data_IF_409421689071
#
_entry.id   IF_409421689071
#
_cell.length_a   1.000
_cell.length_b   1.000
_cell.length_c   1.000
_cell.angle_alpha   90.00
_cell.angle_beta   90.00
_cell.angle_gamma   90.00
#
_symmetry.space_group_name_H-M   'P 1'
#
loop_
_entity.id
_entity.type
_entity.pdbx_description
1 polymer ?
#
# COMPACT_ATOMS: atom_id res chain seq x y z
N UNK A 1 0.93 -18.15 12.90
CA UNK A 1 1.09 -17.80 11.30
C UNK A 1 1.92 -16.60 10.67
N UNK A 2 0.99 -15.23 11.52
CA UNK A 2 1.59 -13.98 11.48
C UNK A 2 3.23 -13.86 11.68
N UNK A 3 3.32 -14.44 13.52
CA UNK A 3 4.96 -14.86 13.90
C UNK A 3 5.89 -15.41 12.64
N UNK A 4 5.84 -16.59 12.58
CA UNK A 4 6.29 -17.27 11.54
C UNK A 4 6.70 -16.62 10.16
N UNK A 5 5.67 -16.08 9.79
CA UNK A 5 5.87 -14.99 8.64
C UNK A 5 6.78 -13.47 9.38
N UNK A 6 6.46 -13.07 10.12
CA UNK A 6 7.38 -11.64 10.36
C UNK A 6 8.74 -12.12 10.80
N UNK A 7 9.16 -13.03 11.24
CA UNK A 7 10.76 -14.32 11.15
C UNK A 7 10.70 -14.18 9.73
N UNK A 8 10.17 -14.80 9.14
CA UNK A 8 10.80 -15.46 7.66
C UNK A 8 11.10 -13.50 7.03
N UNK A 9 10.87 -12.49 7.60
CA UNK A 9 11.20 -11.27 6.83
C UNK A 9 12.58 -11.14 7.18
N UNK A 10 12.70 -11.64 8.51
CA UNK A 10 14.01 -10.64 9.25
C UNK A 10 15.06 -11.56 8.18
N UNK A 11 16.15 -10.60 8.10
CA UNK A 11 17.24 -11.06 7.64
C UNK A 11 17.06 -10.73 5.77
N UNK A 12 16.08 -10.36 5.26
CA UNK A 12 15.97 -10.05 4.00
C UNK A 12 15.58 -8.13 4.11
N UNK A 13 16.44 -7.74 3.17
CA UNK A 13 15.81 -6.28 2.50
C UNK A 13 14.55 -6.27 2.05
N UNK A 14 13.57 -6.10 2.70
CA UNK A 14 12.13 -6.21 2.10
C UNK A 14 11.52 -4.49 2.34
N UNK A 15 11.84 -4.16 0.69
CA UNK A 15 11.04 -2.57 0.34
C UNK A 15 9.37 -2.43 1.03
N UNK A 16 9.02 -3.67 0.72
CA UNK A 16 7.49 -3.77 0.32
C UNK A 16 6.76 -4.89 0.75
N UNK A 17 5.37 -5.23 1.44
CA UNK A 17 4.89 -6.29 0.95
C UNK A 17 3.75 -5.67 -0.03
N UNK A 18 3.19 -7.32 -0.88
CA UNK A 18 2.30 -6.55 -1.45
C UNK A 18 1.09 -8.18 -1.42
N UNK A 19 -0.29 -7.90 -1.15
CA UNK A 19 -0.79 -8.81 -0.98
C UNK A 19 -2.03 -7.85 -2.29
N UNK A 20 -3.44 -9.34 -2.37
CA UNK A 20 -4.72 -9.41 -2.71
C UNK A 20 -5.57 -9.93 -1.84
N UNK A 21 -6.64 -9.94 -1.84
CA UNK A 21 -8.00 -10.33 -1.38
C UNK A 21 -9.01 -9.43 -1.22
N UNK A 22 -8.93 -7.91 -0.81
CA UNK A 22 -10.47 -7.70 -0.65
C UNK A 22 -10.72 -6.80 -2.07
N UNK A 23 -10.01 -6.56 -3.08
CA UNK A 23 -10.37 -6.47 -4.44
C UNK A 23 -10.66 -4.48 -4.14
N UNK A 24 -9.78 -3.79 -2.87
CA UNK A 24 -9.66 -2.65 -2.61
C UNK A 24 -8.30 -2.40 -3.02
N UNK A 25 -8.15 -1.03 -3.08
CA UNK A 25 -6.81 -0.65 -3.28
C UNK A 25 -6.64 0.02 -1.87
N UNK A 26 -5.27 -0.35 -1.15
CA UNK A 26 -4.46 0.44 0.26
C UNK A 26 -3.46 0.34 -0.18
N UNK A 27 -3.19 1.04 0.88
CA UNK A 27 -2.08 2.06 1.47
C UNK A 27 -2.01 2.18 2.62
N UNK A 28 -0.79 1.22 3.29
CA UNK A 28 -0.42 1.05 4.66
C UNK A 28 1.18 0.65 5.14
N UNK A 29 1.25 0.84 6.39
CA UNK A 29 2.45 0.21 7.23
C UNK A 29 2.37 -0.46 8.16
N UNK A 30 3.37 -1.39 8.02
CA UNK A 30 3.57 -2.56 9.33
C UNK A 30 4.24 -2.41 10.03
N UNK A 31 4.45 -1.61 11.17
CA UNK A 31 5.27 -1.70 12.38
C UNK A 31 6.02 -2.83 12.72
N UNK A 32 7.21 -3.78 12.40
CA UNK A 32 7.81 -4.69 12.46
C UNK A 32 8.98 -4.66 13.29
N UNK A 33 8.95 -3.01 13.87
CA UNK A 33 10.72 -2.88 14.15
C UNK A 33 10.68 -3.83 15.46
N UNK A 34 9.93 -4.29 16.38
CA UNK A 34 10.40 -5.23 17.43
C UNK A 34 11.05 -6.64 16.84
N UNK A 35 10.62 -6.87 15.84
CA UNK A 35 10.78 -7.97 14.98
C UNK A 35 12.12 -8.10 13.64
N UNK A 36 12.02 -7.21 12.77
CA UNK A 36 12.47 -7.25 12.05
C UNK A 36 13.77 -5.80 12.12
N UNK A 37 13.43 -5.03 12.60
CA UNK A 37 14.10 -3.57 13.21
C UNK A 37 13.69 -2.67 12.15
N UNK A 38 13.07 -2.73 11.16
CA UNK A 38 11.95 -1.94 10.11
C UNK A 38 10.53 -2.28 10.43
N UNK A 39 9.86 -0.52 9.86
CA UNK A 39 8.56 -0.31 9.45
C UNK A 39 8.21 -0.87 8.07
N UNK A 40 7.60 -1.91 7.39
CA UNK A 40 7.68 -1.98 6.38
C UNK A 40 6.57 -1.47 5.56
N UNK A 41 6.29 -0.87 4.55
CA UNK A 41 5.30 -0.57 3.52
C UNK A 41 4.60 -1.98 3.09
N UNK A 42 2.71 -1.51 3.12
CA UNK A 42 2.09 -2.86 2.63
C UNK A 42 0.95 -1.79 1.78
N UNK A 43 1.07 -2.91 0.48
CA UNK A 43 0.21 -2.34 -0.40
C UNK A 43 -0.70 -3.57 -0.67
N UNK A 44 -1.89 -3.55 -0.44
CA UNK A 44 -2.84 -4.14 -0.81
C UNK A 44 -3.55 -3.93 -2.47
N UNK A 45 -3.34 -4.85 -3.40
CA UNK A 45 -3.35 -5.03 -4.75
C UNK A 45 -5.10 -5.39 -4.90
N UNK A 46 -5.61 -3.83 -5.66
CA UNK A 46 -7.34 -3.76 -6.14
C UNK A 46 -7.18 -4.98 -7.03
N UNK A 47 -8.41 -5.28 -7.56
CA UNK A 47 -8.59 -6.68 -8.39
C UNK A 47 -8.57 -5.84 -10.22
N UNK A 48 -8.22 -6.48 -11.17
CA UNK A 48 -8.17 -6.08 -12.52
C UNK A 48 -9.56 -6.59 -12.99
N UNK A 49 -10.16 -7.45 -12.62
CA UNK A 49 -11.57 -7.10 -13.45
C UNK A 49 -12.21 -7.29 -11.85
N UNK A 50 -13.20 -6.33 -11.44
CA UNK A 50 -14.18 -6.07 -11.07
C UNK A 50 -15.30 -7.11 -11.53
N UNK A 51 -16.69 -7.81 -10.98
CA UNK A 51 -17.35 -8.86 -11.21
C UNK A 51 -16.78 -9.81 -12.08
N UNK A 52 -17.89 -11.01 -12.22
CA UNK A 52 -17.85 -12.18 -12.59
C UNK A 52 -18.36 -12.19 -14.12
N UNK A 53 -18.08 -13.80 -14.70
CA UNK A 53 -18.26 -13.57 -16.28
C UNK A 53 -19.89 -13.11 -16.86
N UNK A 54 -20.95 -13.81 -15.27
CA UNK A 54 -22.19 -13.11 -15.29
C UNK A 54 -23.07 -11.41 -15.07
N UNK A 55 -21.59 -10.99 -14.78
CA UNK A 55 -21.93 -9.32 -13.89
C UNK A 55 -20.72 -9.34 -14.25
N UNK A 56 -20.77 -8.30 -15.37
CA UNK A 56 -19.65 -7.56 -15.95
C UNK A 56 -20.07 -6.08 -15.07
N UNK A 57 -18.80 -5.69 -13.87
CA UNK A 57 -19.36 -4.41 -13.16
C UNK A 57 -18.61 -3.15 -14.31
N UNK A 58 -19.28 -2.35 -13.67
CA UNK A 58 -18.80 -0.90 -14.49
C UNK A 58 -17.95 -0.55 -13.76
N UNK A 59 -17.20 -0.89 -12.91
CA UNK A 59 -16.42 -0.61 -12.17
C UNK A 59 -14.98 -0.59 -13.12
N UNK A 60 -14.23 0.32 -13.45
CA UNK A 60 -13.37 -0.27 -14.65
C UNK A 60 -12.04 -0.71 -13.41
N UNK A 61 -11.20 -1.59 -14.12
CA UNK A 61 -10.17 -2.62 -13.99
C UNK A 61 -9.05 -1.68 -12.94
N UNK A 62 -8.72 -1.79 -12.03
CA UNK A 62 -7.72 -1.28 -11.50
C UNK A 62 -6.22 -2.37 -11.10
N UNK A 63 -5.33 -1.60 -10.99
CA UNK A 63 -4.22 -2.57 -11.07
C UNK A 63 -2.55 -1.64 -10.03
N UNK A 64 -2.02 -2.10 -9.18
CA UNK A 64 -1.05 -1.84 -8.75
C UNK A 64 -0.02 -1.20 -9.80
N UNK A 65 1.09 -0.53 -10.21
CA UNK A 65 2.28 -0.46 -10.80
C UNK A 65 3.08 0.54 -9.66
N UNK A 66 4.60 -0.40 -9.85
CA UNK A 66 5.74 0.10 -9.15
C UNK A 66 6.43 0.28 -9.91
N UNK A 67 7.10 1.40 -9.86
CA UNK A 67 8.49 1.68 -10.45
C UNK A 67 9.69 1.73 -9.32
N UNK A 68 11.07 1.27 -9.43
CA UNK A 68 12.27 1.16 -8.96
C UNK A 68 13.11 1.83 -9.19
N UNK A 69 13.57 2.81 -9.04
CA UNK A 69 14.63 3.34 -9.60
C UNK A 69 15.97 3.29 -8.56
N UNK A 70 16.77 2.34 -9.15
CA UNK A 70 17.86 2.21 -8.11
C UNK A 70 19.15 3.14 -8.27
N UNK A 71 18.85 4.00 -9.22
CA UNK A 71 19.65 5.08 -9.63
C UNK A 71 19.85 5.83 -9.03
N UNK A 72 18.75 6.42 -8.77
CA UNK A 72 17.88 7.49 -8.02
C UNK A 72 18.04 7.22 -6.47
N UNK A 73 17.96 6.10 -5.76
CA UNK A 73 17.16 5.01 -5.11
C UNK A 73 16.15 5.43 -4.72
N UNK A 74 14.90 5.20 -5.52
CA UNK A 74 14.01 5.57 -5.55
C UNK A 74 12.75 4.44 -5.35
N UNK A 75 11.36 4.45 -4.86
CA UNK A 75 10.49 3.74 -5.07
C UNK A 75 9.52 4.28 -5.51
N UNK A 76 8.44 3.75 -6.09
CA UNK A 76 7.23 5.02 -6.29
C UNK A 76 6.02 3.46 -6.71
N UNK A 77 4.76 3.98 -5.87
CA UNK A 77 3.37 2.94 -6.51
C UNK A 77 2.58 4.32 -6.75
N UNK A 78 2.03 3.58 -7.92
CA UNK A 78 0.90 4.10 -8.31
C UNK A 78 -0.29 2.98 -8.49
N UNK A 79 -1.64 4.04 -8.60
CA UNK A 79 -2.97 2.94 -8.89
C UNK A 79 -3.18 3.41 -10.00
N UNK A 80 -3.35 2.46 -10.89
CA UNK A 80 -4.24 2.63 -11.98
C UNK A 80 -5.60 2.65 -12.23
N UNK A 81 -6.55 3.47 -13.00
CA UNK A 81 -7.82 2.53 -12.95
C UNK A 81 -8.65 3.10 -14.15
N UNK A 82 -9.03 2.04 -14.91
CA UNK A 82 -9.19 1.98 -16.54
C UNK A 82 -7.86 2.41 -17.15
N UNK A 83 -8.19 3.45 -18.12
CA UNK A 83 -6.72 3.53 -19.04
C UNK A 83 -5.86 4.36 -18.73
N UNK A 84 -6.09 5.09 -17.13
CA UNK A 84 -5.39 6.37 -16.71
C UNK A 84 -4.37 6.04 -15.92
N UNK A 85 -3.19 6.15 -16.56
CA UNK A 85 -1.82 5.73 -15.41
C UNK A 85 -2.22 6.33 -13.81
N UNK A 86 -2.98 7.41 -13.22
CA UNK A 86 -3.03 7.72 -12.21
C UNK A 86 -1.99 8.92 -11.79
N UNK A 87 -2.49 9.45 -10.08
CA UNK A 87 -1.00 9.72 -9.87
C UNK A 87 0.14 9.01 -8.88
N UNK A 88 0.83 9.56 -8.43
CA UNK A 88 1.89 8.70 -7.77
C UNK A 88 1.00 8.89 -6.61
N UNK A 89 0.80 7.65 -6.13
CA UNK A 89 0.11 7.11 -4.13
C UNK A 89 0.61 7.04 -3.34
N UNK A 90 2.31 6.46 -3.61
CA UNK A 90 2.96 6.20 -2.45
C UNK A 90 4.97 6.89 -3.03
N UNK A 91 5.77 7.62 -2.74
CA UNK A 91 6.91 7.51 -2.99
C UNK A 91 7.75 7.82 -1.59
N UNK A 92 8.75 7.20 -1.51
CA UNK A 92 9.98 6.70 -0.93
C UNK A 92 11.48 6.62 -1.50
N UNK A 93 12.29 6.58 -0.50
CA UNK A 93 13.78 6.49 -0.82
C UNK A 93 14.29 5.38 -0.35
N UNK A 94 14.62 4.66 -1.02
CA UNK A 94 15.49 2.85 -0.68
C UNK A 94 16.59 2.93 0.03
N UNK A 95 17.19 4.31 0.82
CA UNK A 95 18.11 4.49 1.62
C UNK A 95 17.38 5.08 3.10
N UNK A 96 16.26 5.19 2.98
CA UNK A 96 15.70 5.55 4.55
C UNK A 96 15.17 4.36 5.35
N UNK A 97 15.92 4.25 6.26
CA UNK A 97 15.33 3.50 7.55
C UNK A 97 14.17 4.23 7.64
N UNK A 98 12.66 4.05 7.71
CA UNK A 98 11.41 4.97 7.58
C UNK A 98 11.71 6.16 8.97
N UNK A 99 12.43 7.58 8.74
CA UNK A 99 12.19 8.29 9.67
C UNK A 99 10.66 9.44 9.54
N UNK A 100 10.22 8.47 10.53
CA UNK A 100 8.77 9.02 10.54
C UNK A 100 8.03 10.42 11.49
N UNK A 101 8.90 11.25 11.07
CA UNK A 101 9.23 12.74 11.89
C UNK A 101 8.09 13.42 11.26
N UNK A 102 7.38 13.20 10.44
CA UNK A 102 6.52 14.00 9.85
C UNK A 102 5.53 13.55 9.22
N UNK A 103 5.21 12.21 9.28
CA UNK A 103 3.67 11.65 8.81
C UNK A 103 2.92 11.89 9.98
N UNK A 104 1.61 12.24 9.53
CA UNK A 104 0.58 12.18 10.32
C UNK A 104 -0.47 11.03 9.68
N UNK A 105 -1.10 10.37 11.27
CA UNK A 105 -1.51 8.62 10.66
C UNK A 105 -3.01 8.93 11.25
N UNK A 106 -3.80 8.42 10.21
CA UNK A 106 -5.48 8.08 10.13
C UNK A 106 -5.62 7.27 11.27
N UNK A 107 -5.33 6.14 11.27
CA UNK A 107 -5.54 4.83 12.05
C UNK A 107 -4.23 4.46 12.37
N UNK A 108 -4.12 4.12 13.77
CA UNK A 108 -3.08 2.57 14.42
C UNK A 108 -3.96 1.82 15.22
N UNK A 109 -3.96 0.38 14.46
CA UNK A 109 -4.39 -0.84 15.22
C UNK A 109 -3.32 -1.54 15.36
N UNK A 110 -3.30 -2.61 16.90
CA UNK A 110 -2.41 -3.52 17.20
C UNK A 110 -2.61 -4.98 16.33
N UNK A 111 -2.03 -5.19 15.44
CA UNK A 111 -1.92 -6.58 15.28
C UNK A 111 -1.41 -7.69 16.00
N UNK A 112 -1.62 -8.97 15.42
CA UNK A 112 -0.66 -9.93 16.40
C UNK A 112 0.32 -10.11 16.58
N UNK A 113 1.10 -9.46 15.75
CA UNK A 113 2.17 -8.68 16.02
C UNK A 113 2.56 -7.32 15.47
N UNK A 114 3.24 -6.81 16.52
CA UNK A 114 4.09 -5.32 15.74
C UNK A 114 2.17 -4.57 15.72
N UNK A 115 2.11 -3.54 15.05
CA UNK A 115 1.40 -2.37 14.80
C UNK A 115 1.31 -2.19 13.80
N UNK A 116 -0.64 -1.44 13.35
CA UNK A 116 -0.68 -1.56 11.79
C UNK A 116 -0.98 -0.31 11.54
N UNK A 117 -0.15 0.68 10.72
CA UNK A 117 -0.68 1.97 10.36
C UNK A 117 -1.16 2.32 9.06
N UNK A 118 -2.60 3.04 9.13
CA UNK A 118 -3.28 3.86 8.00
C UNK A 118 -2.52 5.61 7.92
N UNK A 119 -1.89 5.39 6.93
CA UNK A 119 -1.42 6.57 6.50
C UNK A 119 -2.82 7.30 5.92
N UNK A 120 -2.34 8.72 6.34
CA UNK A 120 -3.56 9.52 5.56
C UNK A 120 -3.44 9.91 4.31
N UNK A 121 -4.05 9.42 3.78
CA UNK A 121 -4.42 9.84 2.35
C UNK A 121 -4.08 11.04 1.91
N UNK A 122 -3.48 11.77 1.54
CA UNK A 122 -3.24 13.15 1.00
C UNK A 122 -3.88 13.17 -0.69
N UNK A 123 -5.28 13.58 0.21
CA UNK A 123 -6.84 14.01 -0.98
C UNK A 123 -5.70 15.00 -1.65
N UNK A 124 -4.83 14.83 -3.11
CA UNK A 124 -4.19 15.43 -3.02
C UNK A 124 -5.63 15.68 -5.04
N UNK A 125 -7.02 14.89 -5.03
CA UNK A 125 -7.80 14.47 -5.97
C UNK A 125 -9.04 15.30 -5.59
N UNK A 126 -9.32 16.46 -5.86
CA UNK A 126 -10.10 17.55 -6.10
C UNK A 126 -11.73 16.34 -6.19
N UNK A 127 -11.60 15.49 -6.98
CA UNK A 127 -12.47 14.53 -8.04
C UNK A 127 -12.77 13.30 -7.14
N UNK A 128 -12.29 13.03 -5.94
CA UNK A 128 -12.64 12.06 -5.45
C UNK A 128 -13.91 11.52 -4.64
N UNK A 129 -14.60 13.47 -4.37
CA UNK A 129 -16.08 13.70 -3.45
C UNK A 129 -16.88 12.94 -3.86
N UNK A 130 -16.96 12.39 -5.37
CA UNK A 130 -18.41 11.94 -5.99
C UNK A 130 -18.63 10.61 -5.89
N UNK A 131 -18.27 9.89 -5.08
CA UNK A 131 -18.28 8.74 -4.72
C UNK A 131 -19.04 7.81 -3.35
N UNK A 132 -19.34 8.71 -2.40
CA UNK A 132 -20.17 8.45 -1.04
C UNK A 132 -21.15 9.25 -0.07
N UNK A 133 -22.34 9.11 -0.76
CA UNK A 133 -23.16 8.87 0.42
C UNK A 133 -24.04 7.68 -0.99
N UNK A 134 -25.15 6.87 -0.05
CA UNK A 134 -26.56 6.22 -0.24
C UNK A 134 -27.26 7.02 -0.24
#
# INVERSE_FOLDING_TARGET
EAATFAQALRGHHVVALIHGHTHTCAFYTWDLRNVTGSVIDVYNAPALQKGGPRDPSTTPSQFLVFEVDTKARRFRAFQRVGGAWGSIRHEKSLDAHADESSTSWLAEEPAAIGTIRVRAQEETDPDALFFAMP
#
